data_IF_932111361079
#
_entry.id   IF_932111361079
#
_cell.length_a   1.000
_cell.length_b   1.000
_cell.length_c   1.000
_cell.angle_alpha   90.00
_cell.angle_beta   90.00
_cell.angle_gamma   90.00
#
_symmetry.space_group_name_H-M   'P 1'
#
loop_
_entity.id
_entity.type
_entity.pdbx_description
1 polymer ?
#
# COMPACT_ATOMS: atom_id res chain seq x y z
N UNK A 1 3.94 -8.68 10.55
CA UNK A 1 2.83 -7.59 10.39
C UNK A 1 1.21 -8.66 10.19
N UNK A 2 0.44 -7.63 11.03
CA UNK A 2 -1.04 -7.91 10.60
C UNK A 2 -1.45 -7.85 9.34
N UNK A 3 -2.14 -8.82 9.05
CA UNK A 3 -2.84 -8.96 6.93
C UNK A 3 -3.94 -7.91 7.49
N UNK A 4 -4.59 -7.28 6.42
CA UNK A 4 -5.99 -6.65 6.54
C UNK A 4 -6.77 -8.05 6.64
N UNK A 5 -8.04 -8.08 7.23
CA UNK A 5 -8.99 -8.65 7.52
C UNK A 5 -9.42 -9.35 6.12
N UNK A 6 -9.93 -10.34 5.95
CA UNK A 6 -10.63 -10.95 4.64
C UNK A 6 -11.56 -10.29 3.90
N UNK A 7 -12.04 -10.18 2.34
CA UNK A 7 -12.98 -9.39 1.69
C UNK A 7 -13.92 -10.01 2.03
N UNK A 8 -14.11 -11.60 2.45
CA UNK A 8 -15.66 -11.89 3.00
C UNK A 8 -16.17 -11.36 3.99
N UNK A 9 -15.32 -11.42 5.05
CA UNK A 9 -16.03 -10.46 6.34
C UNK A 9 -16.06 -9.26 6.32
N UNK A 10 -15.51 -8.45 5.32
CA UNK A 10 -15.84 -7.00 5.32
C UNK A 10 -17.07 -6.69 4.14
N UNK A 11 -17.50 -7.83 3.35
CA UNK A 11 -18.46 -7.70 2.82
C UNK A 11 -19.70 -8.13 3.69
N UNK A 12 -19.83 -9.19 4.32
CA UNK A 12 -20.35 -10.17 5.62
C UNK A 12 -20.95 -9.00 6.29
N UNK A 13 -20.60 -7.85 6.75
CA UNK A 13 -20.30 -6.99 8.30
C UNK A 13 -21.22 -6.13 7.26
N UNK A 14 -20.42 -5.37 6.24
CA UNK A 14 -21.15 -4.15 5.42
C UNK A 14 -22.69 -4.64 5.14
N UNK A 15 -22.91 -4.93 4.60
CA UNK A 15 -24.19 -6.12 3.96
C UNK A 15 -25.13 -6.44 5.13
N UNK A 16 -24.74 -6.51 6.27
CA UNK A 16 -25.47 -6.80 7.61
C UNK A 16 -25.75 -5.16 8.25
N UNK A 17 -24.98 -4.51 7.91
CA UNK A 17 -25.30 -3.23 8.29
C UNK A 17 -25.87 -2.08 7.33
N UNK A 18 -26.27 -2.34 6.17
CA UNK A 18 -26.82 -1.90 5.04
C UNK A 18 -28.05 -2.23 5.08
N UNK A 19 -28.44 -3.83 5.48
CA UNK A 19 -29.62 -4.62 5.95
C UNK A 19 -30.33 -3.79 7.23
N UNK A 20 -29.93 -3.08 7.90
CA UNK A 20 -30.33 -2.62 8.56
C UNK A 20 -29.97 -3.12 10.60
N UNK A 21 -29.33 -3.70 10.45
CA UNK A 21 -28.27 -4.17 11.97
C UNK A 21 -27.51 -2.56 12.30
N UNK A 22 -27.42 -2.54 13.14
CA UNK A 22 -26.63 -1.42 14.18
C UNK A 22 -25.10 -1.92 13.86
N UNK A 23 -24.39 -1.06 13.70
CA UNK A 23 -22.67 -1.63 13.56
C UNK A 23 -22.46 -2.27 14.68
N UNK A 24 -22.47 -2.09 16.44
CA UNK A 24 -22.22 -2.59 16.92
C UNK A 24 -22.69 -4.13 17.27
N UNK A 25 -24.31 -4.28 16.70
CA UNK A 25 -24.67 -5.75 16.48
C UNK A 25 -23.98 -6.15 15.51
N UNK A 26 -23.89 -5.57 14.56
CA UNK A 26 -22.33 -6.25 13.58
C UNK A 26 -21.00 -6.60 14.04
N UNK A 27 -20.75 -6.28 14.73
CA UNK A 27 -19.38 -6.05 15.55
C UNK A 27 -19.28 -7.40 16.61
N UNK A 28 -20.38 -7.77 16.72
CA UNK A 28 -20.69 -8.45 18.31
C UNK A 28 -20.80 -9.75 17.70
N UNK A 29 -22.03 -9.70 16.64
CA UNK A 29 -22.04 -10.97 15.36
C UNK A 29 -20.90 -11.39 14.50
N UNK A 30 -20.12 -10.57 14.51
CA UNK A 30 -18.55 -11.23 13.41
C UNK A 30 -17.59 -11.58 14.30
N UNK A 31 -17.59 -11.02 15.90
CA UNK A 31 -16.37 -10.81 16.73
C UNK A 31 -14.94 -10.03 16.20
N UNK A 32 -15.41 -8.54 15.62
CA UNK A 32 -14.72 -8.05 15.24
C UNK A 32 -14.67 -6.53 16.22
N UNK A 33 -13.83 -5.31 16.03
CA UNK A 33 -14.07 -4.36 16.72
C UNK A 33 -15.36 -3.06 16.74
N UNK A 34 -16.18 -2.25 16.81
CA UNK A 34 -16.80 -1.72 16.84
C UNK A 34 -16.45 -0.50 15.71
N UNK A 35 -15.34 0.46 15.96
CA UNK A 35 -14.66 1.21 14.78
C UNK A 35 -14.28 0.19 13.55
N UNK A 36 -14.33 -0.98 13.33
CA UNK A 36 -13.94 -1.73 12.03
C UNK A 36 -15.28 -1.66 10.91
N UNK A 37 -16.38 -1.89 11.96
CA UNK A 37 -17.51 -2.09 11.86
C UNK A 37 -18.16 -0.77 11.22
N UNK A 38 -17.89 0.09 11.69
CA UNK A 38 -18.57 1.50 11.61
C UNK A 38 -17.83 2.09 10.37
N UNK A 39 -16.23 1.82 10.33
CA UNK A 39 -15.39 1.91 8.86
C UNK A 39 -15.93 1.27 7.52
N UNK A 40 -16.41 0.40 7.75
CA UNK A 40 -16.62 -0.83 6.70
C UNK A 40 -18.02 -0.68 6.19
N UNK A 41 -18.90 0.38 7.26
CA UNK A 41 -20.54 0.25 6.74
C UNK A 41 -20.50 1.81 6.05
N UNK A 42 -19.05 2.53 7.01
CA UNK A 42 -19.26 4.17 6.20
C UNK A 42 -18.55 4.23 4.46
N UNK A 43 -18.01 3.00 4.43
CA UNK A 43 -17.25 2.31 2.95
C UNK A 43 -18.11 2.32 2.20
N UNK A 44 -18.58 1.40 2.52
CA UNK A 44 -20.45 0.86 1.50
C UNK A 44 -20.95 1.81 1.27
N UNK A 45 -21.35 2.64 2.29
CA UNK A 45 -21.93 3.98 1.53
C UNK A 45 -21.58 5.00 0.45
N UNK A 46 -20.10 5.03 1.11
CA UNK A 46 -19.70 6.19 0.12
C UNK A 46 -19.02 6.09 -1.44
N UNK A 47 -18.60 4.41 -1.43
CA UNK A 47 -18.13 3.85 -2.13
C UNK A 47 -17.92 2.70 -3.39
N UNK A 48 -19.80 2.25 -1.91
CA UNK A 48 -20.57 0.91 -2.69
C UNK A 48 -19.57 -0.10 -2.49
N UNK A 49 -18.92 -0.16 -1.86
CA UNK A 49 -17.79 -1.24 -1.55
C UNK A 49 -17.23 -1.43 -0.08
N UNK A 50 -17.09 -2.51 0.69
CA UNK A 50 -16.36 -2.70 1.79
C UNK A 50 -14.37 -2.81 1.46
N UNK A 51 -14.07 -2.94 0.01
CA UNK A 51 -12.78 -3.54 0.28
C UNK A 51 -11.43 -2.49 1.08
N UNK A 52 -10.37 -3.50 0.89
CA UNK A 52 -9.16 -2.88 1.50
C UNK A 52 -8.62 -1.82 0.20
N UNK A 53 -8.26 -0.68 1.06
CA UNK A 53 -7.46 0.50 0.24
C UNK A 53 -6.22 -0.77 0.22
N UNK A 54 -5.12 0.32 -1.35
CA UNK A 54 -3.83 -0.46 -1.11
C UNK A 54 -2.73 -0.10 0.18
N UNK A 55 -2.87 -1.11 0.63
CA UNK A 55 -1.70 -1.24 2.05
C UNK A 55 -0.18 -1.06 1.61
N UNK A 56 0.24 0.06 1.68
CA UNK A 56 1.49 0.11 1.60
C UNK A 56 2.03 1.51 1.14
N UNK A 57 3.24 2.65 1.23
CA UNK A 57 3.24 3.87 0.81
C UNK A 57 3.37 3.90 -0.79
N UNK A 58 4.26 5.00 -0.92
CA UNK A 58 4.62 5.27 -2.56
C UNK A 58 5.75 4.08 -2.58
N UNK A 59 5.21 3.61 -3.63
CA UNK A 59 6.87 2.87 -4.25
C UNK A 59 7.22 2.59 -5.29
N UNK A 60 7.43 4.21 -5.72
CA UNK A 60 8.07 5.25 -6.69
C UNK A 60 9.17 5.31 -6.23
N UNK A 61 10.72 4.52 -6.36
CA UNK A 61 11.84 4.95 -6.06
C UNK A 61 12.29 6.48 -6.71
N UNK A 62 12.50 6.74 -6.37
CA UNK A 62 13.23 8.01 -6.88
C UNK A 62 14.32 7.79 -7.80
N UNK A 63 14.63 6.51 -8.27
CA UNK A 63 15.30 6.44 -9.47
C UNK A 63 14.35 5.50 -10.47
N UNK A 64 13.30 6.05 -10.45
CA UNK A 64 12.38 5.73 -11.44
C UNK A 64 12.62 6.11 -12.69
N UNK A 65 12.82 7.91 -12.84
CA UNK A 65 12.92 8.21 -14.07
C UNK A 65 14.23 7.74 -14.91
N UNK A 66 15.49 7.35 -13.59
CA UNK A 66 16.82 6.64 -14.13
C UNK A 66 17.52 5.41 -14.17
N UNK A 67 15.98 4.52 -14.73
CA UNK A 67 16.09 2.99 -14.38
C UNK A 67 16.70 2.60 -15.47
N UNK A 68 16.88 3.18 -16.60
CA UNK A 68 17.68 3.12 -18.08
C UNK A 68 18.88 3.08 -17.79
N UNK A 69 19.51 4.35 -17.18
CA UNK A 69 20.53 4.68 -16.78
C UNK A 69 21.41 3.60 -16.33
N UNK A 70 20.62 3.39 -14.76
CA UNK A 70 20.83 2.57 -13.83
C UNK A 70 21.10 1.01 -14.50
N UNK A 71 20.39 0.57 -15.44
CA UNK A 71 20.53 -0.68 -16.01
C UNK A 71 21.45 -0.72 -17.08
N UNK A 72 21.84 0.21 -17.71
CA UNK A 72 22.98 0.37 -18.70
C UNK A 72 24.39 0.34 -18.08
N UNK A 73 24.31 1.19 -16.76
CA UNK A 73 25.49 1.20 -16.31
C UNK A 73 26.06 -0.32 -15.65
N UNK A 74 25.02 -0.76 -14.81
CA UNK A 74 25.09 -2.08 -14.64
C UNK A 74 25.36 -3.24 -15.66
N UNK A 75 24.92 -3.02 -17.17
CA UNK A 75 25.40 -4.27 -18.21
C UNK A 75 26.53 -3.48 -18.11
N UNK A 76 27.09 -2.43 -18.46
CA UNK A 76 28.89 -2.21 -18.60
C UNK A 76 29.73 -2.61 -17.73
N UNK A 77 29.42 -2.38 -16.22
CA UNK A 77 30.05 -2.89 -15.49
C UNK A 77 29.40 -3.34 -14.26
N UNK A 78 29.15 -5.10 -14.05
CA UNK A 78 28.52 -5.49 -13.58
C UNK A 78 28.91 -5.69 -11.96
N UNK A 79 30.11 -5.51 -11.63
CA UNK A 79 30.98 -5.44 -10.53
C UNK A 79 31.28 -4.28 -10.06
N UNK A 80 30.80 -2.77 -10.15
CA UNK A 80 30.13 -1.71 -9.22
C UNK A 80 29.66 -2.23 -8.22
N UNK A 81 30.41 -1.22 -7.18
CA UNK A 81 29.72 -1.50 -6.10
C UNK A 81 28.58 -0.44 -5.78
N UNK A 82 28.18 -0.54 -4.81
CA UNK A 82 26.74 0.32 -4.50
C UNK A 82 26.95 1.87 -4.75
N UNK A 83 28.26 1.97 -3.56
CA UNK A 83 29.46 3.48 -3.62
C UNK A 83 29.42 3.72 -4.98
N UNK A 84 29.97 2.65 -6.12
CA UNK A 84 30.18 3.58 -7.54
C UNK A 84 29.36 3.89 -8.01
N UNK A 85 28.07 2.78 -7.99
CA UNK A 85 27.10 3.15 -8.69
C UNK A 85 26.20 4.58 -8.01
N UNK A 86 26.27 5.22 -7.24
CA UNK A 86 25.88 6.35 -6.47
C UNK A 86 26.46 7.59 -7.05
N UNK A 87 27.71 7.27 -6.94
CA UNK A 87 28.58 7.96 -7.34
C UNK A 87 28.81 8.59 -8.59
N UNK A 88 28.33 7.44 -9.65
CA UNK A 88 28.48 8.23 -11.24
C UNK A 88 26.78 8.36 -11.07
N UNK A 89 25.95 7.40 -10.70
CA UNK A 89 24.52 8.33 -10.68
C UNK A 89 24.50 9.77 -10.54
N UNK A 90 25.15 10.53 -9.57
CA UNK A 90 25.10 11.30 -8.96
C UNK A 90 25.98 12.64 -10.00
N UNK A 91 26.84 12.01 -10.71
CA UNK A 91 27.79 12.23 -10.91
C UNK A 91 27.33 13.31 -12.72
N UNK A 92 26.50 11.60 -13.28
CA UNK A 92 25.92 11.79 -14.62
C UNK A 92 24.64 12.15 -14.71
N UNK A 93 23.94 12.18 -13.61
CA UNK A 93 22.45 12.58 -13.63
C UNK A 93 21.53 13.25 -12.50
N UNK A 94 22.65 14.07 -11.74
CA UNK A 94 22.68 14.79 -10.55
C UNK A 94 21.67 14.35 -9.65
N UNK A 95 21.57 12.87 -9.44
CA UNK A 95 20.42 12.23 -8.60
C UNK A 95 21.23 12.51 -7.65
N UNK A 96 20.69 12.36 -5.83
CA UNK A 96 21.07 12.10 -4.74
C UNK A 96 20.07 10.95 -4.32
N UNK A 97 20.35 9.81 -4.57
CA UNK A 97 19.41 8.75 -4.17
C UNK A 97 18.97 8.07 -2.67
N UNK A 98 19.44 9.28 -1.55
CA UNK A 98 18.91 9.09 -0.36
C UNK A 98 18.65 10.31 0.68
N UNK A 99 18.28 10.90 1.26
CA UNK A 99 18.09 12.28 1.93
C UNK A 99 18.59 11.44 3.31
N UNK A 100 19.95 11.95 3.50
CA UNK A 100 20.36 11.75 5.36
C UNK A 100 18.99 11.19 6.28
#
# INVERSE_FOLDING_TARGET
MAGPYSQDLRDRVAAAVSGGCSARAAASRFSISVSTAIRWAKRMNTEGHAQARPMGGDHRSRLGDHREAVLTLLAHQPDLTLEEIRTELSTRHGVSPLCQ
#
